data_IF_280632387872
#
_entry.id   IF_280632387872
#
_cell.length_a   1.000
_cell.length_b   1.000
_cell.length_c   1.000
_cell.angle_alpha   90.00
_cell.angle_beta   90.00
_cell.angle_gamma   90.00
#
_symmetry.space_group_name_H-M   'P 1'
#
loop_
_entity.id
_entity.type
_entity.pdbx_description
1 polymer ?
#
# COMPACT_ATOMS: atom_id res chain seq x y z
N UNK A 1 -0.94 10.01 4.04
CA UNK A 1 -0.81 10.90 3.90
C UNK A 1 -2.18 11.37 2.79
N UNK A 2 -3.04 11.78 3.42
CA UNK A 2 -4.19 12.88 2.63
C UNK A 2 -3.69 14.27 2.38
N UNK A 3 -4.14 14.91 1.91
CA UNK A 3 -4.53 16.62 1.59
C UNK A 3 -5.89 16.76 1.06
N UNK A 4 -6.15 17.76 2.13
CA UNK A 4 -7.44 18.91 1.69
C UNK A 4 -7.32 19.92 1.18
N UNK A 5 -7.77 19.64 -0.14
CA UNK A 5 -8.25 20.47 -1.27
C UNK A 5 -9.56 21.49 -1.09
N UNK A 6 -9.41 22.46 -1.47
CA UNK A 6 -10.36 23.69 -1.32
C UNK A 6 -10.86 23.89 -3.04
N UNK A 7 -11.81 23.62 -3.58
CA UNK A 7 -12.24 23.42 -4.98
C UNK A 7 -13.28 24.82 -4.99
N UNK A 8 -12.88 25.49 -5.93
CA UNK A 8 -13.63 26.87 -5.73
C UNK A 8 -15.34 27.01 -6.73
N UNK A 9 -14.53 26.09 -7.58
CA UNK A 9 -15.91 25.39 -8.52
C UNK A 9 -17.22 24.36 -7.77
N UNK A 10 -16.83 24.11 -6.32
CA UNK A 10 -17.64 22.96 -5.67
C UNK A 10 -18.50 24.53 -4.95
N UNK A 11 -18.54 25.33 -5.04
CA UNK A 11 -18.72 26.26 -3.19
C UNK A 11 -17.94 26.45 -2.53
N UNK A 12 -16.46 26.67 -2.89
CA UNK A 12 -15.61 26.07 -1.70
C UNK A 12 -15.74 25.25 -0.95
N UNK A 13 -16.43 24.06 -1.27
CA UNK A 13 -16.40 22.63 -0.26
C UNK A 13 -14.85 22.62 -0.24
N UNK A 14 -14.64 21.75 0.76
CA UNK A 14 -13.24 20.81 0.86
C UNK A 14 -13.49 19.38 0.41
N UNK A 15 -12.40 18.97 -0.27
CA UNK A 15 -12.95 17.40 -0.71
C UNK A 15 -11.05 16.72 0.10
N UNK A 16 -10.81 15.58 -0.18
CA UNK A 16 -9.99 14.58 0.58
C UNK A 16 -9.37 13.91 -0.85
N UNK A 17 -8.28 13.81 -0.62
CA UNK A 17 -7.11 13.38 -1.94
C UNK A 17 -5.82 12.46 -1.13
N UNK A 18 -6.61 11.33 -1.94
CA UNK A 18 -4.88 10.75 -1.41
C UNK A 18 -4.49 9.66 -2.94
N UNK A 19 -3.21 9.80 -2.99
CA UNK A 19 -2.58 9.11 -3.75
C UNK A 19 -1.54 7.91 -3.21
N UNK A 20 -1.58 8.18 -2.21
CA UNK A 20 -0.52 6.96 -1.26
C UNK A 20 -0.89 6.05 -0.39
N UNK A 21 -2.30 6.19 0.11
CA UNK A 21 -2.93 5.42 0.31
C UNK A 21 -2.81 3.63 -0.21
N UNK A 22 -2.68 3.50 -1.26
CA UNK A 22 -2.72 2.20 -1.82
C UNK A 22 -4.02 1.96 -1.58
N UNK A 23 -5.40 2.54 -2.12
CA UNK A 23 -6.92 2.18 -1.54
C UNK A 23 -7.26 2.95 -2.97
N UNK A 24 -8.59 2.45 -3.22
CA UNK A 24 -9.28 2.81 -4.34
C UNK A 24 -9.63 4.59 -4.76
N UNK A 25 -8.73 5.38 -4.66
CA UNK A 25 -8.80 6.64 -4.53
C UNK A 25 -8.86 6.91 -6.36
N UNK A 26 -10.03 7.36 -6.91
CA UNK A 26 -9.89 7.70 -8.26
C UNK A 26 -10.42 9.25 -8.51
N UNK A 27 -11.14 9.69 -7.51
CA UNK A 27 -11.16 11.16 -7.28
C UNK A 27 -11.46 11.91 -6.42
N UNK A 28 -11.80 13.06 -5.73
CA UNK A 28 -11.66 13.60 -4.48
C UNK A 28 -12.72 13.13 -3.80
N UNK A 29 -12.83 12.98 -2.44
CA UNK A 29 -13.83 12.32 -1.85
C UNK A 29 -14.94 13.78 -1.43
N UNK A 30 -15.70 13.91 -1.66
CA UNK A 30 -16.81 15.23 -1.26
C UNK A 30 -17.16 14.73 0.84
N UNK A 31 -16.50 14.75 1.51
CA UNK A 31 -16.92 14.18 2.98
C UNK A 31 -17.74 15.23 3.31
N UNK A 32 -17.69 16.59 3.04
CA UNK A 32 -18.64 17.50 3.85
C UNK A 32 -20.05 17.58 3.52
N UNK A 33 -20.29 17.22 2.18
CA UNK A 33 -21.88 17.38 1.68
C UNK A 33 -22.14 15.97 1.22
N UNK A 34 -21.64 15.10 0.87
CA UNK A 34 -22.19 13.64 0.65
C UNK A 34 -21.65 12.57 1.85
N UNK A 35 -22.17 12.59 2.99
CA UNK A 35 -22.51 11.40 4.18
C UNK A 35 -22.21 10.25 3.86
N UNK A 36 -22.38 9.89 2.22
CA UNK A 36 -22.75 8.09 1.68
C UNK A 36 -21.54 7.95 0.67
N UNK A 37 -20.74 9.50 0.44
CA UNK A 37 -19.58 9.22 -0.59
C UNK A 37 -18.52 8.16 -0.18
N UNK A 38 -18.98 7.28 -1.08
CA UNK A 38 -17.52 6.11 -0.75
C UNK A 38 -16.90 6.25 -2.14
N UNK A 39 -15.42 6.04 -1.99
CA UNK A 39 -14.51 5.89 -2.86
C UNK A 39 -14.53 4.30 -3.02
N UNK A 40 -14.51 3.55 -4.19
CA UNK A 40 -15.02 2.33 -4.46
C UNK A 40 -14.46 1.61 -5.48
N UNK A 41 -13.56 0.31 -5.75
CA UNK A 41 -13.35 -0.20 -7.01
C UNK A 41 -14.47 -1.84 -6.42
N UNK A 42 -15.18 -2.44 -6.92
CA UNK A 42 -15.53 -3.85 -6.77
C UNK A 42 -15.96 -3.66 -5.46
N UNK A 43 -16.23 -4.66 -4.73
CA UNK A 43 -16.38 -4.82 -3.18
C UNK A 43 -15.17 -4.14 -2.11
N UNK A 44 -14.40 -3.25 -3.14
CA UNK A 44 -13.37 -2.32 -2.07
C UNK A 44 -14.44 -1.21 -1.59
N UNK A 45 -14.11 -0.58 -0.82
CA UNK A 45 -14.90 0.76 -0.12
C UNK A 45 -14.02 1.61 0.75
N UNK A 46 -13.74 3.10 0.47
CA UNK A 46 -13.17 3.97 1.66
C UNK A 46 -14.61 4.64 1.99
N UNK A 47 -14.88 4.66 3.21
CA UNK A 47 -15.78 5.79 4.07
C UNK A 47 -14.83 7.02 4.26
N UNK A 48 -15.66 8.05 4.46
CA UNK A 48 -15.13 8.96 5.40
C UNK A 48 -16.41 9.58 6.19
N UNK A 49 -16.28 9.46 7.28
CA UNK A 49 -17.58 9.91 7.92
C UNK A 49 -17.59 11.22 9.36
N UNK A 50 -18.35 11.94 9.17
CA UNK A 50 -17.95 13.14 10.27
C UNK A 50 -18.35 12.35 11.92
N UNK A 51 -17.41 12.59 12.87
CA UNK A 51 -18.00 12.45 14.02
C UNK A 51 -19.12 12.76 14.45
N UNK A 52 -20.03 12.77 15.41
CA UNK A 52 -21.29 13.02 15.58
C UNK A 52 -20.74 13.79 16.72
N UNK A 53 -21.19 15.35 16.89
CA UNK A 53 -21.02 16.24 17.84
C UNK A 53 -19.35 16.98 17.77
N UNK A 54 -18.59 16.62 17.05
CA UNK A 54 -17.36 17.24 16.66
C UNK A 54 -17.07 17.64 15.79
N UNK A 55 -17.57 18.93 15.23
CA UNK A 55 -17.46 20.16 14.15
C UNK A 55 -16.21 19.43 13.66
N UNK A 56 -16.08 19.41 12.15
CA UNK A 56 -15.00 18.85 11.69
C UNK A 56 -13.97 18.00 11.77
N UNK A 57 -14.10 16.93 12.23
CA UNK A 57 -13.49 15.47 12.48
C UNK A 57 -14.41 14.76 12.22
N UNK A 58 -13.59 13.48 11.58
CA UNK A 58 -14.18 12.80 10.80
C UNK A 58 -12.94 11.45 10.83
N UNK A 59 -13.70 9.91 10.38
CA UNK A 59 -13.42 8.78 10.52
C UNK A 59 -12.89 8.51 9.33
N UNK A 60 -11.60 8.48 8.57
CA UNK A 60 -11.26 7.00 7.78
C UNK A 60 -11.52 5.98 7.99
N UNK A 61 -12.42 4.97 7.29
CA UNK A 61 -12.39 3.45 7.05
C UNK A 61 -12.26 3.12 5.69
N UNK A 62 -11.50 1.68 6.06
CA UNK A 62 -11.46 0.98 4.56
C UNK A 62 -11.95 -0.35 4.94
N UNK A 63 -13.00 -0.94 3.66
CA UNK A 63 -13.50 -2.32 3.87
C UNK A 63 -12.60 -2.82 2.94
N UNK A 64 -12.26 -4.19 2.64
CA UNK A 64 -11.96 -4.66 1.38
C UNK A 64 -12.59 -6.41 1.07
N UNK A 65 -13.30 -6.41 0.11
CA UNK A 65 -13.95 -7.36 -0.13
C UNK A 65 -15.08 -7.49 0.75
N UNK A 66 -16.26 -6.48 1.53
CA UNK A 66 -16.79 -5.92 2.05
C UNK A 66 -15.98 -5.84 3.56
N UNK A 67 -15.28 -6.39 3.90
CA UNK A 67 -14.77 -6.60 5.54
C UNK A 67 -13.74 -5.65 6.13
N UNK A 68 -14.13 -5.18 7.29
CA UNK A 68 -13.10 -3.85 7.30
C UNK A 68 -11.64 -3.93 7.40
N UNK A 69 -10.74 -3.58 7.10
CA UNK A 69 -9.48 -3.83 6.62
C UNK A 69 -8.66 -2.72 6.97
N UNK A 70 -7.86 -3.16 8.45
CA UNK A 70 -6.57 -2.10 9.24
C UNK A 70 -7.66 -1.56 10.38
N UNK A 71 -6.87 -0.35 11.33
CA UNK A 71 -7.36 0.17 12.39
C UNK A 71 -8.03 1.64 11.14
N UNK A 72 -9.37 2.29 11.45
CA UNK A 72 -9.85 3.29 11.74
C UNK A 72 -9.19 4.40 12.11
N UNK A 73 -8.90 5.86 11.62
CA UNK A 73 -8.20 6.80 11.82
C UNK A 73 -9.11 8.13 11.67
N UNK A 74 -8.60 8.92 12.59
CA UNK A 74 -9.74 10.43 12.72
C UNK A 74 -8.38 11.50 11.99
N UNK A 75 -9.38 12.10 11.52
CA UNK A 75 -8.67 13.66 11.13
C UNK A 75 -9.48 15.03 11.83
N UNK A 76 -8.89 15.90 11.65
CA UNK A 76 -9.73 17.32 12.20
C UNK A 76 -9.32 18.13 10.41
N UNK A 77 -10.41 18.57 9.73
CA UNK A 77 -10.11 19.57 8.86
C UNK A 77 -9.93 20.45 9.06
N UNK A 78 -10.33 21.15 9.97
CA UNK A 78 -9.80 22.65 10.74
C UNK A 78 -8.90 22.73 11.06
N UNK A 79 -7.47 21.62 11.14
CA UNK A 79 -6.32 21.75 11.44
C UNK A 79 -5.20 21.50 9.97
N UNK A 80 -4.37 22.24 9.95
CA UNK A 80 -3.25 22.15 9.46
C UNK A 80 -2.08 21.18 9.78
N UNK A 81 -1.79 21.00 8.57
CA UNK A 81 -0.13 20.45 8.94
C UNK A 81 1.17 21.16 8.17
N UNK A 82 1.89 21.48 8.51
CA UNK A 82 3.35 21.88 7.64
C UNK A 82 4.07 20.58 7.52
N UNK A 83 5.00 20.52 6.21
CA UNK A 83 5.77 19.13 6.08
C UNK A 83 6.62 18.80 6.98
N UNK A 84 7.14 19.87 8.30
CA UNK A 84 7.82 19.61 8.87
C UNK A 84 7.66 18.28 9.97
N UNK A 85 6.23 18.82 10.17
CA UNK A 85 4.94 17.85 11.35
C UNK A 85 5.33 16.35 11.09
N UNK A 86 5.59 16.02 10.09
CA UNK A 86 5.62 14.75 9.14
C UNK A 86 6.86 13.96 9.09
N UNK A 87 7.89 14.77 9.36
CA UNK A 87 9.80 14.72 9.21
C UNK A 87 10.22 13.30 10.32
N UNK A 88 9.42 13.21 11.61
CA UNK A 88 9.66 12.37 12.46
C UNK A 88 8.89 10.84 12.06
N UNK A 89 7.76 11.19 11.19
CA UNK A 89 6.96 10.17 11.10
C UNK A 89 7.47 9.26 9.93
N UNK A 90 7.90 10.27 9.24
CA UNK A 90 9.03 9.55 7.91
C UNK A 90 10.48 9.16 8.25
N UNK A 91 11.08 9.99 9.39
CA UNK A 91 12.31 9.02 9.72
C UNK A 91 12.33 7.76 10.31
N UNK A 92 10.54 7.42 11.18
CA UNK A 92 10.62 6.87 12.23
C UNK A 92 10.46 5.19 11.09
N UNK A 93 9.69 5.79 10.00
CA UNK A 93 9.27 4.47 8.59
C UNK A 93 10.36 4.35 8.24
N UNK A 94 11.60 4.67 7.63
CA UNK A 94 12.63 4.55 7.19
C UNK A 94 14.20 3.89 7.83
N UNK A 95 13.61 3.95 9.29
CA UNK A 95 14.80 3.02 9.90
C UNK A 95 14.41 1.35 9.57
N UNK A 96 15.53 0.78 10.00
CA UNK A 96 16.03 -0.81 10.05
C UNK A 96 14.87 -1.59 10.95
N UNK A 97 13.96 -2.62 10.35
CA UNK A 97 12.45 -2.70 10.85
C UNK A 97 11.32 -2.54 11.18
N UNK A 98 11.33 -0.84 10.88
CA UNK A 98 9.99 -0.91 10.30
C UNK A 98 9.37 -1.17 9.50
N UNK A 99 8.18 -0.78 9.08
CA UNK A 99 7.19 -1.90 8.78
C UNK A 99 7.41 -1.25 7.44
N UNK A 100 7.93 -0.59 6.57
CA UNK A 100 8.23 -0.59 5.10
C UNK A 100 9.60 -0.82 4.73
N UNK A 101 10.72 -0.63 5.70
CA UNK A 101 11.92 -1.21 5.52
C UNK A 101 12.28 -3.35 5.57
N UNK A 102 11.09 -3.37 5.72
CA UNK A 102 10.85 -5.07 5.66
C UNK A 102 10.03 -5.73 4.79
N UNK A 103 9.82 -5.30 3.78
CA UNK A 103 9.52 -5.98 2.49
C UNK A 103 9.57 -4.84 1.24
N UNK A 104 9.87 -5.75 -0.04
CA UNK A 104 9.49 -4.89 -1.52
C UNK A 104 7.86 -4.76 -1.65
N UNK A 105 7.25 -3.47 -1.55
CA UNK A 105 5.95 -3.48 -2.38
C UNK A 105 5.40 -2.79 -3.00
N UNK A 106 4.52 -2.96 -4.04
CA UNK A 106 4.16 -2.27 -4.88
C UNK A 106 2.85 -2.52 -5.56
N UNK A 107 1.57 -1.27 -5.55
CA UNK A 107 0.12 -1.78 -6.00
C UNK A 107 -0.20 -0.46 -7.00
N UNK A 108 -1.02 -1.15 -7.56
CA UNK A 108 -0.97 -0.37 -8.71
C UNK A 108 -3.20 -0.73 -9.11
N UNK A 109 -3.95 0.45 -9.51
CA UNK A 109 -5.10 0.14 -9.66
C UNK A 109 -5.04 0.46 -11.52
N UNK A 110 -5.47 -0.43 -11.88
CA UNK A 110 -5.74 -0.38 -13.93
C UNK A 110 -6.89 -0.64 -13.89
N UNK A 111 -7.75 0.76 -13.84
CA UNK A 111 -9.22 1.10 -14.16
C UNK A 111 -9.19 0.59 -15.50
N UNK A 112 -9.11 1.07 -16.78
CA UNK A 112 -8.89 0.14 -17.91
C UNK A 112 -8.97 -1.26 -18.11
N UNK A 113 -8.66 -1.74 -17.59
CA UNK A 113 -8.70 -3.60 -17.23
C UNK A 113 -9.14 -3.74 -16.12
N UNK A 114 -10.15 -3.12 -15.47
CA UNK A 114 -11.33 -3.44 -14.62
C UNK A 114 -10.21 -4.53 -13.27
N UNK A 115 -9.03 -3.77 -12.89
CA UNK A 115 -8.16 -4.93 -11.99
C UNK A 115 -7.15 -4.07 -11.14
N UNK A 116 -6.73 -4.79 -10.28
CA UNK A 116 -5.59 -3.95 -9.57
C UNK A 116 -4.62 -5.30 -9.38
N UNK A 117 -3.36 -4.44 -9.58
CA UNK A 117 -1.82 -5.28 -9.55
C UNK A 117 -1.44 -5.15 -8.47
N UNK A 118 -0.88 -6.18 -7.31
CA UNK A 118 -0.54 -6.41 -6.22
C UNK A 118 1.03 -7.06 -6.37
N UNK A 119 2.34 -6.52 -5.47
CA UNK A 119 3.76 -7.06 -5.61
C UNK A 119 3.99 -6.94 -4.41
N UNK A 120 3.94 -7.88 -3.33
CA UNK A 120 4.04 -7.60 -1.81
C UNK A 120 5.53 -9.23 -2.05
N UNK A 121 6.57 -9.04 -1.58
CA UNK A 121 8.20 -9.72 -1.56
C UNK A 121 8.06 -10.37 -3.65
N UNK A 122 7.94 -12.04 -2.92
CA UNK A 122 7.95 -12.59 -4.46
C UNK A 122 6.26 -12.83 -4.62
N UNK A 123 5.53 -12.32 -3.64
CA UNK A 123 3.73 -12.79 -4.06
C UNK A 123 3.18 -11.70 -5.03
N UNK A 124 3.06 -11.93 -6.63
CA UNK A 124 2.47 -11.18 -7.51
C UNK A 124 1.01 -11.70 -6.98
N UNK A 125 0.07 -10.67 -6.89
CA UNK A 125 -1.18 -10.69 -7.48
C UNK A 125 -2.34 -10.01 -8.28
N UNK A 126 -2.84 -10.43 -8.78
CA UNK A 126 -4.18 -9.47 -9.60
C UNK A 126 -5.35 -9.70 -9.29
N UNK A 127 -6.43 -9.32 -8.86
CA UNK A 127 -7.59 -8.67 -8.18
C UNK A 127 -8.78 -7.91 -9.31
N UNK A 128 -9.53 -9.10 -9.62
CA UNK A 128 -10.41 -8.16 -10.38
C UNK A 128 -11.53 -7.43 -9.67
N UNK A 129 -12.13 -6.90 -10.50
CA UNK A 129 -13.42 -5.80 -9.77
C UNK A 129 -15.09 -6.50 -9.02
N UNK A 130 -14.72 -7.73 -9.66
CA UNK A 130 -15.97 -8.80 -9.49
C UNK A 130 -15.35 -9.51 -7.97
N UNK A 131 -14.18 -9.04 -7.57
CA UNK A 131 -13.87 -10.08 -6.42
C UNK A 131 -12.68 -10.93 -6.74
N UNK A 132 -12.55 -11.56 -7.64
CA UNK A 132 -11.58 -12.56 -8.33
C UNK A 132 -10.17 -12.57 -8.14
N UNK A 133 -9.38 -13.07 -7.47
CA UNK A 133 -8.16 -12.94 -7.07
C UNK A 133 -7.30 -13.94 -7.51
N UNK A 134 -6.22 -14.09 -8.31
CA UNK A 134 -5.32 -14.28 -8.89
C UNK A 134 -3.47 -14.42 -8.41
N UNK A 135 -3.06 -15.42 -7.61
CA UNK A 135 -1.68 -15.10 -6.96
C UNK A 135 -0.89 -16.01 -7.53
N UNK A 136 0.35 -15.51 -7.70
CA UNK A 136 1.42 -16.36 -8.20
C UNK A 136 2.67 -16.10 -7.67
N UNK A 137 3.81 -17.30 -7.31
CA UNK A 137 4.93 -17.13 -6.59
C UNK A 137 5.63 -16.31 -7.93
N UNK A 138 6.40 -15.52 -7.66
CA UNK A 138 7.63 -15.22 -8.36
C UNK A 138 9.09 -16.04 -8.24
N UNK A 139 10.07 -16.54 -8.91
CA UNK A 139 11.36 -17.78 -8.59
C UNK A 139 12.63 -16.59 -8.31
N UNK A 140 12.61 -15.79 -9.46
CA UNK A 140 14.15 -14.93 -9.14
C UNK A 140 13.87 -12.99 -9.24
N UNK A 141 14.59 -12.39 -9.25
CA UNK A 141 14.62 -11.18 -9.44
C UNK A 141 14.25 -10.95 -11.00
N UNK A 142 14.57 -11.83 -11.99
CA UNK A 142 14.36 -11.00 -13.14
C UNK A 142 12.58 -11.65 -13.57
N UNK A 143 11.89 -12.10 -12.74
CA UNK A 143 10.62 -12.14 -12.37
C UNK A 143 9.66 -11.29 -11.98
N UNK A 144 10.27 -10.69 -10.94
CA UNK A 144 10.18 -9.52 -10.23
C UNK A 144 10.05 -8.02 -11.43
N UNK A 145 11.47 -8.24 -12.29
CA UNK A 145 11.93 -6.99 -12.82
C UNK A 145 10.54 -7.31 -13.94
N UNK A 146 10.51 -8.02 -14.43
CA UNK A 146 9.74 -7.90 -15.61
C UNK A 146 7.99 -7.81 -15.41
N UNK A 147 7.89 -8.56 -13.92
CA UNK A 147 6.32 -8.24 -13.66
C UNK A 147 6.39 -6.57 -13.28
N UNK A 148 7.61 -6.07 -12.85
CA UNK A 148 7.70 -4.61 -12.80
C UNK A 148 7.20 -3.74 -13.63
N UNK A 149 7.93 -3.79 -14.68
CA UNK A 149 8.09 -2.94 -16.07
C UNK A 149 6.87 -3.82 -16.62
N UNK A 150 6.12 -5.07 -16.97
CA UNK A 150 5.18 -5.29 -17.61
C UNK A 150 3.83 -4.87 -17.35
N UNK A 151 3.53 -5.05 -15.93
CA UNK A 151 2.21 -4.60 -15.12
C UNK A 151 2.20 -3.47 -14.34
N UNK A 152 3.76 -3.05 -14.02
CA UNK A 152 3.51 -1.73 -13.47
C UNK A 152 3.69 -0.46 -13.77
N UNK A 153 4.58 -0.86 -15.13
CA UNK A 153 4.99 0.18 -15.77
C UNK A 153 6.14 0.84 -15.31
N UNK A 154 6.73 0.42 -14.50
CA UNK A 154 7.99 0.88 -13.54
C UNK A 154 9.57 0.11 -14.15
N UNK A 155 9.84 0.27 -15.25
CA UNK A 155 11.04 -0.44 -16.02
C UNK A 155 12.46 0.01 -15.51
N UNK A 156 12.69 0.84 -14.55
CA UNK A 156 13.67 1.61 -14.02
C UNK A 156 13.43 1.78 -12.70
N UNK A 157 12.97 0.92 -12.01
CA UNK A 157 13.31 0.73 -10.88
C UNK A 157 14.26 -0.62 -10.30
N UNK A 158 15.62 0.41 -9.45
CA UNK A 158 16.27 -0.30 -9.00
C UNK A 158 16.10 -1.83 -8.19
N UNK A 159 15.68 -2.50 -8.71
CA UNK A 159 15.11 -3.85 -8.18
C UNK A 159 16.33 -4.54 -7.67
N UNK A 160 17.00 -4.96 -8.06
CA UNK A 160 18.32 -5.50 -7.43
C UNK A 160 18.54 -5.34 -5.87
N UNK A 161 19.18 -3.52 -6.26
CA UNK A 161 19.41 -3.37 -5.29
C UNK A 161 18.90 -3.36 -4.07
N UNK A 162 17.57 -2.93 -4.18
CA UNK A 162 16.18 -3.24 -3.23
C UNK A 162 16.32 -4.60 -2.61
N UNK A 163 16.63 -5.66 -3.45
CA UNK A 163 16.31 -7.03 -2.94
C UNK A 163 18.12 -7.24 -2.10
N UNK A 164 19.14 -6.60 -2.45
CA UNK A 164 20.31 -7.00 -1.76
C UNK A 164 20.12 -6.41 -0.13
N UNK A 165 19.85 -4.96 -0.17
CA UNK A 165 19.68 -4.09 0.96
C UNK A 165 18.45 -4.97 1.76
N UNK A 166 17.75 -5.49 1.27
CA UNK A 166 16.67 -5.98 2.27
C UNK A 166 16.98 -7.60 2.85
N UNK A 167 17.78 -8.31 1.87
CA UNK A 167 18.58 -9.37 2.22
C UNK A 167 19.85 -8.88 3.29
N UNK A 168 20.57 -7.74 3.15
CA UNK A 168 21.36 -7.26 4.44
C UNK A 168 20.72 -7.01 5.61
N UNK A 169 19.62 -6.70 5.26
CA UNK A 169 18.86 -6.60 6.68
C UNK A 169 17.96 -7.58 7.38
N UNK A 170 18.44 -8.44 6.56
CA UNK A 170 17.38 -10.03 7.26
C UNK A 170 16.28 -10.17 6.69
N UNK A 171 16.25 -10.06 5.46
CA UNK A 171 14.46 -10.30 4.79
C UNK A 171 15.09 -10.99 3.55
N UNK A 172 14.60 -12.17 3.39
CA UNK A 172 14.84 -12.93 2.69
C UNK A 172 13.84 -13.18 1.70
N UNK A 173 13.42 -12.17 0.43
CA UNK A 173 12.06 -11.94 -0.13
C UNK A 173 11.60 -13.25 -1.25
N UNK A 174 12.80 -13.48 -1.70
CA UNK A 174 12.74 -14.67 -2.36
C UNK A 174 12.82 -16.69 -2.27
N UNK A 175 12.75 -16.14 -0.56
CA UNK A 175 12.72 -17.92 -0.22
C UNK A 175 13.55 -18.98 -0.74
N UNK A 176 14.73 -17.86 -1.40
CA UNK A 176 15.36 -19.51 -1.90
C UNK A 176 15.57 -20.32 -0.61
N UNK A 177 15.00 -21.44 -0.79
CA UNK A 177 15.38 -22.92 0.50
C UNK A 177 16.46 -23.02 0.41
N UNK A 178 17.35 -22.78 1.75
CA UNK A 178 18.73 -22.45 2.21
C UNK A 178 18.52 -24.23 2.56
N UNK A 179 19.04 -24.87 1.48
CA UNK A 179 19.20 -26.10 1.55
C UNK A 179 20.81 -25.72 2.47
N UNK A 180 21.06 -25.83 3.65
CA UNK A 180 21.83 -26.18 4.48
C UNK A 180 22.17 -27.43 4.28
N UNK A 181 23.37 -27.73 3.65
CA UNK A 181 24.19 -28.98 3.27
C UNK A 181 24.87 -28.90 4.73
N UNK A 182 24.79 -29.14 5.50
CA UNK A 182 25.42 -29.88 6.58
C UNK A 182 26.07 -30.80 6.48
N UNK A 183 27.03 -30.39 5.40
CA UNK A 183 27.86 -31.51 5.53
C UNK A 183 28.79 -32.14 7.23
N UNK A 184 28.01 -32.92 7.66
CA UNK A 184 28.66 -34.00 8.92
C UNK A 184 29.81 -34.90 8.22
N UNK A 185 30.91 -34.23 9.18
CA UNK A 185 32.40 -35.05 9.17
C UNK A 185 31.81 -35.76 10.36
N UNK A 186 32.23 -36.90 9.96
CA UNK A 186 31.51 -38.28 11.01
C UNK A 186 33.07 -38.09 11.32
N UNK A 187 33.73 -37.73 12.31
CA UNK A 187 34.86 -37.98 12.79
C UNK A 187 34.86 -39.08 13.77
N UNK A 188 35.27 -40.52 13.30
CA UNK A 188 35.80 -41.65 13.92
C UNK A 188 37.00 -41.73 14.46
N UNK A 189 36.91 -41.50 15.81
CA UNK A 189 37.84 -42.33 16.78
C UNK A 189 37.83 -43.49 17.29
N UNK A 190 38.67 -44.20 16.57
CA UNK A 190 39.33 -45.84 17.00
C UNK A 190 40.31 -45.27 18.24
#
# INVERSE_FOLDING_TARGET
MGILVRLLELGNEQVYVDCGAAAPFFSPVRFETDVNHASSFGADKILIRALPREHGRYVYSRCVNGEPSGEPWEFNANSSSELDDFQPLIEGANKPGASFMTFLHCQLWQLGKSRSVSLVNNSFGIRSADGGLVKRKLRTVEDIEQVLSEEFGLPRLPVRSAIEILHELGVDILMLIRCKTLTCTCSNRS
#
